data_IF_609531423438
#
_entry.id   IF_609531423438
#
_cell.length_a   1.000
_cell.length_b   1.000
_cell.length_c   1.000
_cell.angle_alpha   90.00
_cell.angle_beta   90.00
_cell.angle_gamma   90.00
#
_symmetry.space_group_name_H-M   'P 1'
#
loop_
_entity.id
_entity.type
_entity.pdbx_description
1 polymer ?
#
# COMPACT_ATOMS: atom_id res chain seq x y z
N UNK A 1 -70.90 -23.55 58.68
CA UNK A 1 -71.24 -24.51 57.60
C UNK A 1 -70.90 -24.19 56.45
N UNK A 2 -69.69 -24.95 56.13
CA UNK A 2 -69.40 -24.63 54.67
C UNK A 2 -69.73 -24.14 53.37
N UNK A 3 -69.52 -22.95 52.41
CA UNK A 3 -68.25 -23.53 51.73
C UNK A 3 -67.83 -22.57 50.83
N UNK A 4 -66.35 -23.07 50.80
CA UNK A 4 -65.65 -22.49 48.90
C UNK A 4 -65.63 -21.36 48.60
N UNK A 5 -64.26 -20.78 48.21
CA UNK A 5 -63.85 -20.42 47.18
C UNK A 5 -63.58 -18.99 47.14
N UNK A 6 -62.98 -17.96 47.31
CA UNK A 6 -61.49 -16.92 47.12
C UNK A 6 -61.16 -17.48 44.93
N UNK A 7 -61.38 -17.08 44.23
CA UNK A 7 -61.07 -17.32 43.09
C UNK A 7 -60.26 -15.84 42.68
N UNK A 8 -58.83 -15.96 42.81
CA UNK A 8 -58.03 -14.67 42.72
C UNK A 8 -58.14 -15.29 41.43
N UNK A 9 -58.27 -13.79 40.60
CA UNK A 9 -57.68 -14.19 38.90
C UNK A 9 -57.05 -13.46 38.68
N UNK A 10 -55.70 -13.98 38.83
CA UNK A 10 -54.17 -13.58 38.55
C UNK A 10 -54.22 -13.78 37.17
N UNK A 11 -54.54 -12.01 36.51
CA UNK A 11 -54.23 -12.24 35.25
C UNK A 11 -52.27 -12.34 34.82
N UNK A 12 -52.06 -13.29 34.53
CA UNK A 12 -50.60 -12.91 34.07
C UNK A 12 -50.74 -11.83 32.95
N UNK A 13 -50.21 -10.97 32.65
CA UNK A 13 -50.01 -10.05 31.70
C UNK A 13 -48.24 -10.68 31.05
N UNK A 14 -48.80 -11.48 30.64
CA UNK A 14 -47.19 -11.30 29.72
C UNK A 14 -46.67 -10.44 28.97
N UNK A 15 -45.58 -9.60 29.47
CA UNK A 15 -44.68 -8.90 28.73
C UNK A 15 -43.94 -9.42 27.50
N UNK A 16 -44.68 -9.67 26.33
CA UNK A 16 -43.89 -9.75 24.94
C UNK A 16 -42.84 -8.30 25.23
N UNK A 17 -41.87 -8.53 25.31
CA UNK A 17 -40.62 -7.98 25.02
C UNK A 17 -40.40 -8.24 24.05
N UNK A 18 -40.59 -7.38 22.92
CA UNK A 18 -39.93 -7.76 21.55
C UNK A 18 -39.13 -6.92 21.83
N UNK A 19 -37.79 -7.90 21.40
CA UNK A 19 -36.64 -7.77 21.25
C UNK A 19 -36.24 -6.98 19.53
N UNK A 20 -36.07 -5.80 19.93
CA UNK A 20 -35.37 -5.18 18.55
C UNK A 20 -34.20 -5.36 18.71
N UNK A 21 -34.00 -6.49 17.76
CA UNK A 21 -32.44 -6.65 17.32
C UNK A 21 -32.12 -5.58 16.15
N UNK A 22 -31.88 -4.27 16.16
CA UNK A 22 -30.99 -3.55 15.49
C UNK A 22 -29.82 -4.72 14.92
N UNK A 23 -30.14 -5.07 13.74
CA UNK A 23 -28.86 -5.63 13.11
C UNK A 23 -28.42 -4.03 12.02
N UNK A 24 -27.21 -3.84 12.66
CA UNK A 24 -26.36 -2.96 11.69
C UNK A 24 -25.96 -2.98 10.75
N UNK A 25 -25.92 -2.73 9.60
CA UNK A 25 -25.35 -3.27 8.12
C UNK A 25 -24.35 -2.28 7.72
N UNK A 26 -22.91 -2.67 8.30
CA UNK A 26 -21.89 -2.03 7.67
C UNK A 26 -21.63 -2.12 6.42
N UNK A 27 -22.05 -0.84 5.62
CA UNK A 27 -21.72 -0.63 4.63
C UNK A 27 -19.60 -0.52 4.37
N UNK A 28 -19.18 -0.86 3.44
CA UNK A 28 -17.77 -0.82 2.87
C UNK A 28 -17.48 0.61 2.61
N UNK A 29 -16.14 1.45 3.36
CA UNK A 29 -16.52 2.50 2.78
C UNK A 29 -14.99 2.64 1.35
N UNK A 30 -15.47 3.33 0.56
CA UNK A 30 -14.91 3.40 -1.20
C UNK A 30 -14.12 4.62 -1.12
N UNK A 31 -13.13 4.48 -1.86
CA UNK A 31 -12.39 6.07 -2.48
C UNK A 31 -12.51 5.84 -4.14
N UNK A 32 -12.44 7.01 -4.67
CA UNK A 32 -12.46 7.00 -5.98
C UNK A 32 -10.87 7.15 -6.37
N UNK A 33 -10.36 6.45 -7.34
CA UNK A 33 -8.85 6.20 -7.75
C UNK A 33 -9.10 7.13 -8.77
N UNK A 34 -7.63 8.37 -8.58
CA UNK A 34 -7.75 9.65 -9.75
C UNK A 34 -6.80 8.64 -10.82
N UNK A 35 -6.91 9.16 -11.71
CA UNK A 35 -6.86 8.81 -13.24
C UNK A 35 -5.69 9.39 -14.14
N UNK A 36 -4.94 9.81 -14.79
CA UNK A 36 -4.62 10.82 -15.63
C UNK A 36 -5.65 11.41 -16.41
N UNK A 37 -5.96 12.16 -16.56
CA UNK A 37 -6.75 12.56 -17.98
C UNK A 37 -6.27 12.76 -19.35
N UNK A 38 -5.24 12.98 -19.20
CA UNK A 38 -4.39 13.02 -20.37
C UNK A 38 -2.75 12.61 -20.05
N UNK A 39 -1.99 11.83 -21.12
CA UNK A 39 -1.19 11.16 -20.90
C UNK A 39 0.08 12.48 -20.53
N UNK A 40 0.90 11.98 -19.48
CA UNK A 40 1.86 12.95 -18.80
C UNK A 40 3.09 12.96 -19.78
N UNK A 41 4.02 13.52 -20.04
CA UNK A 41 5.46 13.69 -20.61
C UNK A 41 6.00 11.99 -19.85
N UNK A 42 6.75 11.38 -20.55
CA UNK A 42 7.43 10.74 -20.17
C UNK A 42 8.52 10.65 -19.73
N UNK A 43 9.30 12.12 -19.65
CA UNK A 43 10.57 12.19 -19.02
C UNK A 43 10.24 12.44 -17.60
N UNK A 44 8.78 12.57 -16.96
CA UNK A 44 8.56 13.37 -16.00
C UNK A 44 7.83 11.88 -15.17
N UNK A 45 7.66 11.12 -15.57
CA UNK A 45 7.38 9.41 -15.13
C UNK A 45 8.26 9.17 -14.01
N UNK A 46 7.99 8.88 -12.66
CA UNK A 46 8.72 7.96 -11.77
C UNK A 46 8.69 6.77 -12.12
N UNK A 47 9.19 5.53 -11.41
CA UNK A 47 9.29 4.43 -11.33
C UNK A 47 9.27 3.87 -10.52
N UNK A 48 8.42 3.19 -9.56
CA UNK A 48 7.73 2.89 -8.37
C UNK A 48 7.99 1.59 -8.02
N UNK A 49 8.78 1.61 -7.04
CA UNK A 49 9.23 -0.02 -6.23
C UNK A 49 8.52 0.20 -5.22
N UNK A 50 7.63 -1.36 -5.21
CA UNK A 50 7.06 -1.81 -3.74
C UNK A 50 7.07 -2.84 -2.96
N UNK A 51 8.15 -2.86 -1.99
CA UNK A 51 8.70 -3.88 -1.51
C UNK A 51 7.87 -4.75 -1.24
N UNK A 52 7.81 -6.12 -0.90
CA UNK A 52 6.96 -6.95 -0.61
C UNK A 52 6.63 -6.51 0.71
N UNK A 53 5.22 -6.32 1.00
CA UNK A 53 5.15 -5.87 2.79
C UNK A 53 5.70 -6.56 3.79
N UNK A 54 5.85 -5.91 4.87
CA UNK A 54 6.23 -6.80 6.20
C UNK A 54 4.97 -7.03 6.55
N UNK A 55 4.62 -8.70 7.54
CA UNK A 55 3.95 -9.31 7.43
C UNK A 55 3.27 -8.75 9.25
N UNK A 56 4.24 -8.37 9.50
CA UNK A 56 3.81 -8.06 10.91
C UNK A 56 4.49 -8.60 12.31
N UNK A 57 4.47 -9.89 11.62
CA UNK A 57 4.12 -11.16 12.62
C UNK A 57 5.34 -10.72 13.89
N UNK A 58 4.61 -10.78 15.24
CA UNK A 58 5.64 -10.84 16.02
C UNK A 58 6.34 -12.04 16.15
N UNK A 59 7.56 -11.33 16.59
CA UNK A 59 8.61 -12.58 17.54
C UNK A 59 8.07 -13.57 18.27
N UNK A 60 7.28 -13.59 18.99
CA UNK A 60 7.08 -14.56 19.74
C UNK A 60 5.19 -14.92 19.36
N UNK A 61 5.49 -15.10 18.18
CA UNK A 61 3.91 -15.36 17.62
C UNK A 61 3.54 -16.64 18.07
N UNK A 62 2.05 -16.22 19.23
CA UNK A 62 1.34 -17.62 19.32
C UNK A 62 0.15 -17.95 18.40
N UNK A 63 -0.39 -18.43 17.54
CA UNK A 63 -1.56 -18.39 16.31
C UNK A 63 -2.38 -18.32 17.41
N UNK A 64 -2.46 -19.02 18.58
CA UNK A 64 -3.77 -19.58 19.74
C UNK A 64 -4.00 -18.06 20.57
N UNK A 65 -3.32 -16.89 20.57
CA UNK A 65 -3.56 -16.09 21.47
C UNK A 65 -3.67 -14.80 20.45
N UNK A 66 -2.66 -14.82 19.57
CA UNK A 66 -2.33 -13.48 18.83
C UNK A 66 -3.70 -13.50 17.42
N UNK A 67 -3.82 -15.03 17.27
CA UNK A 67 -4.93 -15.61 15.79
C UNK A 67 -4.31 -15.20 14.53
N UNK A 68 -2.79 -14.72 14.56
CA UNK A 68 -1.88 -14.68 13.27
C UNK A 68 -1.26 -15.95 12.87
N UNK A 69 -1.72 -16.53 11.82
CA UNK A 69 -1.16 -17.38 11.47
C UNK A 69 -0.06 -17.16 10.28
N UNK A 70 0.87 -17.60 9.96
CA UNK A 70 2.01 -16.86 9.26
C UNK A 70 2.09 -17.22 7.70
N UNK A 71 1.17 -18.48 7.45
CA UNK A 71 1.39 -18.59 5.96
C UNK A 71 0.11 -17.98 5.19
N UNK A 72 -1.08 -17.75 6.08
CA UNK A 72 -2.16 -16.41 5.96
C UNK A 72 -1.44 -15.20 5.70
N UNK A 73 -0.90 -14.90 6.91
CA UNK A 73 -0.37 -13.47 6.70
C UNK A 73 0.85 -13.10 5.57
N UNK A 74 1.49 -14.39 5.46
CA UNK A 74 2.62 -14.23 4.18
C UNK A 74 2.05 -13.84 3.33
N UNK A 75 0.74 -14.29 3.13
CA UNK A 75 0.11 -14.78 1.60
C UNK A 75 -0.29 -12.94 1.54
N UNK A 76 -0.96 -12.69 2.69
CA UNK A 76 -1.64 -11.03 2.48
C UNK A 76 -0.45 -10.05 2.45
N UNK A 77 0.82 -10.53 2.94
CA UNK A 77 1.68 -9.72 2.28
C UNK A 77 2.29 -9.75 0.94
N UNK A 78 2.19 -10.67 0.12
CA UNK A 78 2.54 -10.52 -1.29
C UNK A 78 1.24 -10.31 -2.07
N UNK A 79 -0.31 -10.38 -1.20
CA UNK A 79 -1.39 -10.22 -2.19
C UNK A 79 -1.40 -8.67 -2.04
N UNK A 80 -1.01 -7.97 -0.93
CA UNK A 80 -1.39 -6.30 -0.38
C UNK A 80 -0.24 -5.80 -1.73
N UNK A 81 0.91 -5.86 -1.75
CA UNK A 81 1.39 -5.46 -2.37
C UNK A 81 1.87 -5.57 -4.13
N UNK A 82 0.98 -6.55 -4.49
CA UNK A 82 0.62 -7.04 -5.56
C UNK A 82 -0.74 -6.17 -6.06
N UNK A 83 -1.48 -6.22 -5.25
CA UNK A 83 -2.86 -5.33 -5.22
C UNK A 83 -2.66 -3.53 -5.50
N UNK A 84 -1.72 -2.97 -4.27
CA UNK A 84 -1.65 -1.96 -4.50
C UNK A 84 -0.26 -1.59 -5.96
N UNK A 85 0.75 -2.32 -6.77
CA UNK A 85 1.13 -2.35 -7.94
C UNK A 85 0.22 -2.66 -8.90
N UNK A 86 -0.84 -3.28 -8.82
CA UNK A 86 -1.90 -3.25 -9.80
C UNK A 86 -2.57 -1.88 -10.21
N UNK A 87 -3.21 -1.43 -9.17
CA UNK A 87 -3.96 -0.11 -8.71
C UNK A 87 -2.90 1.18 -8.98
N UNK A 88 -2.04 1.10 -8.57
CA UNK A 88 -0.70 2.18 -9.17
C UNK A 88 -0.52 2.31 -10.35
N UNK A 89 -0.28 0.87 -10.98
CA UNK A 89 -0.03 0.91 -12.54
C UNK A 89 -1.13 1.45 -13.66
N UNK A 90 -2.20 0.92 -13.44
CA UNK A 90 -3.65 1.14 -14.08
C UNK A 90 -3.58 2.74 -14.13
N UNK A 91 -3.37 3.86 -13.13
CA UNK A 91 -3.48 5.43 -12.81
C UNK A 91 -3.27 6.14 -14.31
N UNK A 92 -1.75 5.51 -14.83
CA UNK A 92 -1.15 6.50 -15.98
C UNK A 92 -0.53 7.69 -15.59
N UNK A 93 -0.18 7.65 -14.13
CA UNK A 93 0.33 8.71 -13.17
C UNK A 93 2.46 8.56 -12.99
N UNK A 94 2.39 7.12 -13.40
CA UNK A 94 4.16 6.36 -13.25
C UNK A 94 4.11 5.69 -14.27
N UNK A 95 5.99 5.67 -14.11
CA UNK A 95 6.59 5.02 -15.03
C UNK A 95 6.18 3.78 -14.94
N UNK A 96 7.19 2.71 -14.87
CA UNK A 96 7.05 1.19 -14.61
C UNK A 96 6.82 1.21 -12.82
N UNK A 97 5.24 0.77 -12.65
CA UNK A 97 5.34 0.01 -11.02
C UNK A 97 5.58 -1.42 -11.03
N UNK A 98 6.75 -1.81 -10.19
CA UNK A 98 7.13 -2.90 -9.92
C UNK A 98 6.81 -3.53 -8.48
N UNK A 99 6.42 -5.00 -8.10
CA UNK A 99 7.13 -5.48 -6.51
C UNK A 99 8.50 -5.64 -6.68
N UNK A 100 9.49 -5.18 -5.77
CA UNK A 100 10.54 -5.60 -5.69
C UNK A 100 11.06 -6.41 -4.25
N UNK A 101 11.65 -7.09 -4.34
CA UNK A 101 12.22 -7.94 -2.83
C UNK A 101 12.77 -6.95 -1.82
N UNK A 102 13.53 -6.14 -2.44
CA UNK A 102 14.55 -4.40 -1.30
C UNK A 102 14.94 -4.02 -2.58
N UNK A 103 15.53 -3.03 -1.72
CA UNK A 103 15.88 -1.54 -2.35
C UNK A 103 17.05 -1.62 -3.74
N UNK A 104 17.63 -2.85 -3.95
CA UNK A 104 18.91 -2.98 -4.49
C UNK A 104 17.97 -3.14 -6.02
N UNK A 105 17.09 -2.48 -6.18
CA UNK A 105 15.93 -2.73 -7.65
C UNK A 105 16.72 -1.43 -7.99
N UNK A 106 16.81 -0.28 -7.40
CA UNK A 106 16.86 0.96 -7.55
C UNK A 106 16.09 1.90 -8.51
N UNK A 107 14.46 2.02 -8.12
CA UNK A 107 13.40 2.50 -8.33
C UNK A 107 13.77 3.89 -7.92
N UNK A 108 12.86 4.83 -8.58
CA UNK A 108 12.96 6.51 -8.76
C UNK A 108 12.29 6.69 -6.90
N UNK A 109 10.92 5.94 -6.97
CA UNK A 109 10.07 5.94 -5.66
C UNK A 109 10.20 4.52 -5.23
N UNK A 110 10.24 4.65 -3.69
CA UNK A 110 10.24 3.08 -3.14
C UNK A 110 8.73 3.34 -1.98
N UNK A 111 8.17 2.46 -1.77
CA UNK A 111 6.88 2.07 -1.18
C UNK A 111 7.15 0.96 -0.04
N UNK A 112 7.37 1.64 1.13
CA UNK A 112 7.13 0.20 2.29
C UNK A 112 5.92 -0.01 2.96
N UNK A 113 5.52 -0.80 3.62
CA UNK A 113 4.42 -1.28 3.95
C UNK A 113 4.62 -2.07 4.84
N UNK A 114 4.04 -2.29 6.49
CA UNK A 114 3.73 -3.02 7.32
C UNK A 114 1.98 -3.65 7.49
N UNK A 115 1.76 -4.71 7.76
CA UNK A 115 0.43 -5.31 8.34
C UNK A 115 0.61 -4.83 9.57
N UNK A 116 -0.35 -3.88 9.97
CA UNK A 116 -0.65 -3.94 11.67
C UNK A 116 -1.90 -4.59 12.08
N UNK A 117 -2.83 -4.97 11.30
CA UNK A 117 -3.64 -5.85 11.37
C UNK A 117 -4.40 -6.19 9.98
N UNK A 118 -4.63 -7.64 9.66
CA UNK A 118 -5.76 -7.93 8.54
C UNK A 118 -6.40 -9.33 9.29
N UNK A 119 -7.96 -9.18 9.42
CA UNK A 119 -8.47 -10.34 9.90
C UNK A 119 -9.70 -10.57 8.44
N UNK A 120 -9.80 -10.36 7.61
CA UNK A 120 -10.71 -10.64 7.04
C UNK A 120 -11.81 -9.54 6.69
N UNK A 121 -11.99 -8.87 7.59
CA UNK A 121 -13.01 -7.68 7.63
C UNK A 121 -12.61 -6.34 7.88
N UNK A 122 -11.06 -6.39 8.78
CA UNK A 122 -10.44 -5.24 8.91
C UNK A 122 -8.88 -5.09 8.56
N UNK A 123 -8.18 -4.09 7.88
CA UNK A 123 -6.64 -4.19 6.87
C UNK A 123 -6.85 -2.70 8.04
N UNK A 124 -5.21 -2.65 8.10
CA UNK A 124 -4.51 -1.53 9.00
C UNK A 124 -3.16 -2.15 8.27
N UNK A 125 -2.42 -0.89 7.52
CA UNK A 125 -1.60 -0.58 6.90
C UNK A 125 -0.40 0.63 7.61
N UNK A 126 1.00 0.75 8.33
CA UNK A 126 1.51 1.68 8.17
C UNK A 126 2.26 1.57 6.87
N UNK A 127 2.63 2.85 6.48
CA UNK A 127 2.96 3.11 4.59
C UNK A 127 3.56 4.07 4.58
N UNK A 128 5.07 3.77 4.51
CA UNK A 128 6.49 4.59 4.44
C UNK A 128 6.80 4.72 2.74
N UNK A 129 7.10 5.87 2.69
CA UNK A 129 7.49 6.29 0.83
C UNK A 129 8.48 7.28 0.96
N UNK A 130 9.67 6.99 0.14
CA UNK A 130 11.16 7.77 0.13
C UNK A 130 11.43 7.50 -1.42
N UNK A 131 12.38 8.75 -1.60
CA UNK A 131 12.77 8.56 -3.01
C UNK A 131 14.04 8.03 -3.26
N UNK A 132 14.61 7.83 -4.46
CA UNK A 132 16.08 7.27 -4.30
C UNK A 132 16.98 8.30 -4.12
N UNK A 133 16.83 9.43 -3.56
CA UNK A 133 17.88 10.39 -3.60
C UNK A 133 17.97 10.06 -1.30
N UNK A 134 17.43 8.96 -1.05
CA UNK A 134 16.80 8.75 0.70
C UNK A 134 16.15 9.78 0.92
N UNK A 135 15.64 10.39 0.68
CA UNK A 135 14.48 11.41 1.04
C UNK A 135 13.34 11.01 1.36
N UNK A 136 12.58 11.06 3.01
CA UNK A 136 11.37 10.49 3.16
C UNK A 136 10.54 11.27 2.80
N UNK A 137 9.33 11.16 1.99
CA UNK A 137 8.12 11.77 1.83
C UNK A 137 7.14 12.21 2.55
N UNK A 138 6.99 10.77 3.52
CA UNK A 138 5.97 11.06 4.32
C UNK A 138 5.52 9.41 4.57
N UNK A 139 4.94 8.99 5.93
CA UNK A 139 4.03 8.09 6.74
C UNK A 139 3.36 7.99 7.17
N UNK A 140 2.07 6.98 6.62
CA UNK A 140 0.60 7.28 6.88
C UNK A 140 -0.21 6.10 7.28
N UNK A 141 -0.92 5.86 8.07
CA UNK A 141 -1.89 5.12 8.61
C UNK A 141 -2.60 4.90 7.32
N UNK A 142 -3.19 3.75 6.51
CA UNK A 142 -4.38 3.40 6.05
C UNK A 142 -5.63 2.26 6.85
N UNK A 143 -6.51 2.38 6.19
CA UNK A 143 -7.45 1.47 6.85
C UNK A 143 -8.57 1.16 6.30
N UNK A 144 -8.93 0.30 6.33
CA UNK A 144 -10.72 -0.23 5.78
C UNK A 144 -11.48 -1.36 6.66
N UNK A 145 -12.73 -1.23 7.10
CA UNK A 145 -13.52 -1.89 7.19
C UNK A 145 -14.12 -2.39 5.69
N UNK A 146 -14.74 -3.77 5.82
CA UNK A 146 -15.10 -4.18 4.82
C UNK A 146 -16.52 -4.40 5.38
N UNK A 147 -17.64 -4.51 4.57
CA UNK A 147 -18.97 -4.47 5.21
C UNK A 147 -19.68 -5.75 4.72
N UNK A 148 -20.51 -6.56 5.16
CA UNK A 148 -21.21 -7.84 4.76
C UNK A 148 -21.78 -7.80 3.16
N UNK A 149 -21.62 -6.69 2.48
CA UNK A 149 -21.56 -6.71 1.11
C UNK A 149 -20.86 -7.14 0.04
N UNK A 150 -19.10 -6.53 0.84
CA UNK A 150 -17.99 -7.38 0.03
C UNK A 150 -18.14 -9.15 0.32
N UNK A 151 -18.99 -9.49 1.03
CA UNK A 151 -19.26 -11.00 1.01
C UNK A 151 -20.80 -11.39 0.01
N UNK A 152 -21.69 -10.82 0.01
CA UNK A 152 -22.36 -11.17 -0.80
C UNK A 152 -22.32 -12.00 -2.15
N UNK A 153 -23.35 -12.81 -2.76
CA UNK A 153 -23.36 -13.59 -3.83
C UNK A 153 -23.06 -12.62 -4.86
N UNK A 154 -23.59 -11.05 -5.08
CA UNK A 154 -23.92 -10.28 -5.64
C UNK A 154 -22.86 -9.53 -6.25
N UNK A 155 -21.45 -9.61 -5.84
CA UNK A 155 -20.74 -8.40 -5.51
C UNK A 155 -19.58 -8.86 -6.94
N UNK A 156 -19.41 -7.74 -6.91
CA UNK A 156 -18.20 -7.68 -8.25
C UNK A 156 -17.17 -8.23 -7.93
N UNK A 157 -16.44 -9.30 -7.81
CA UNK A 157 -15.79 -10.17 -7.45
C UNK A 157 -14.25 -9.65 -8.49
N UNK A 158 -14.41 -8.74 -9.17
CA UNK A 158 -13.27 -7.81 -9.67
C UNK A 158 -12.74 -7.02 -8.91
N UNK A 159 -13.80 -6.16 -7.64
CA UNK A 159 -13.33 -5.57 -6.90
C UNK A 159 -12.96 -5.83 -5.50
N UNK A 160 -11.42 -5.68 -5.43
CA UNK A 160 -10.96 -6.39 -3.52
C UNK A 160 -11.79 -5.35 -2.91
N UNK A 161 -12.13 -6.38 -1.90
CA UNK A 161 -12.67 -5.64 -0.87
C UNK A 161 -11.81 -4.75 0.23
N UNK A 162 -11.06 -4.59 0.01
CA UNK A 162 -9.89 -3.57 0.52
C UNK A 162 -9.68 -2.71 -0.30
N UNK A 163 -10.27 -2.47 -1.31
CA UNK A 163 -9.38 -1.91 -2.58
C UNK A 163 -9.63 -0.33 -2.12
N UNK A 164 -10.55 0.65 -1.31
CA UNK A 164 -9.98 1.82 -0.68
C UNK A 164 -8.88 2.41 -0.48
N UNK A 165 -8.30 0.93 0.62
CA UNK A 165 -6.95 1.23 0.96
C UNK A 165 -5.74 1.46 0.06
N UNK A 166 -5.45 0.62 -1.39
CA UNK A 166 -5.06 0.96 -2.39
C UNK A 166 -4.47 2.00 -3.28
N UNK A 167 -6.59 2.44 -2.91
CA UNK A 167 -6.69 3.92 -3.71
C UNK A 167 -5.99 5.16 -3.04
N UNK A 168 -6.72 4.80 -1.82
CA UNK A 168 -5.74 6.37 -0.46
C UNK A 168 -4.71 6.01 -0.89
N UNK A 169 -3.35 5.11 -1.07
CA UNK A 169 -2.19 4.98 -0.67
C UNK A 169 -1.81 5.75 -1.99
N UNK A 170 -2.55 5.21 -3.38
CA UNK A 170 -1.97 5.47 -4.92
C UNK A 170 -2.37 6.95 -4.78
N UNK A 171 -3.54 7.79 -4.32
CA UNK A 171 -3.70 9.08 -4.43
C UNK A 171 -2.84 9.90 -3.36
N UNK A 172 -2.19 9.50 -2.66
CA UNK A 172 -1.36 10.22 -1.48
C UNK A 172 0.31 10.47 -2.31
N UNK A 173 0.44 9.31 -2.35
CA UNK A 173 2.05 9.28 -3.32
C UNK A 173 1.73 10.08 -4.69
N UNK A 174 0.92 9.85 -5.26
CA UNK A 174 0.35 11.02 -6.40
C UNK A 174 0.26 12.17 -5.82
N UNK A 175 -0.18 12.78 -4.69
CA UNK A 175 -0.86 13.61 -4.59
C UNK A 175 0.98 14.68 -4.33
N UNK A 176 1.77 13.82 -3.11
CA UNK A 176 2.80 14.60 -2.93
C UNK A 176 3.78 14.40 -4.20
N UNK A 177 3.83 13.75 -5.26
CA UNK A 177 4.77 13.97 -6.43
C UNK A 177 4.42 14.50 -7.05
N UNK A 178 2.95 15.51 -7.32
CA UNK A 178 2.62 16.65 -7.74
C UNK A 178 3.28 17.72 -6.97
N UNK A 179 3.50 18.17 -5.96
CA UNK A 179 4.09 18.97 -4.98
C UNK A 179 5.82 19.24 -6.00
N UNK A 180 6.27 17.84 -6.53
CA UNK A 180 7.66 18.15 -6.89
C UNK A 180 8.10 18.90 -8.25
N UNK A 181 9.04 20.01 -7.69
CA UNK A 181 9.45 20.67 -9.19
C UNK A 181 9.87 19.41 -10.45
N UNK A 182 9.67 19.98 -11.88
CA UNK A 182 10.55 19.08 -12.87
C UNK A 182 11.51 18.55 -12.66
N UNK A 183 13.03 19.52 -12.68
CA UNK A 183 14.07 19.38 -12.13
C UNK A 183 14.48 18.70 -11.21
N UNK A 184 13.71 18.27 -10.44
CA UNK A 184 13.69 17.52 -8.95
C UNK A 184 13.82 15.87 -9.40
N UNK A 185 12.30 16.18 -10.39
CA UNK A 185 11.81 15.14 -10.58
C UNK A 185 12.91 13.92 -12.22
N UNK A 186 13.44 14.98 -12.59
CA UNK A 186 14.43 14.39 -13.73
C UNK A 186 15.51 13.82 -12.71
N UNK A 187 15.95 14.60 -11.80
CA UNK A 187 16.75 14.04 -10.87
C UNK A 187 16.92 13.14 -9.91
N UNK A 188 15.67 13.05 -9.80
CA UNK A 188 15.05 11.26 -9.07
C UNK A 188 15.45 10.28 -10.06
N UNK A 189 15.40 10.47 -11.16
CA UNK A 189 15.62 9.66 -12.56
C UNK A 189 17.00 9.48 -12.52
N UNK A 190 17.93 10.38 -12.64
CA UNK A 190 19.34 10.08 -12.76
C UNK A 190 19.73 9.59 -11.45
N UNK A 191 19.17 9.46 -10.60
CA UNK A 191 20.07 9.15 -8.90
C UNK A 191 19.62 7.53 -9.50
N UNK A 192 18.73 7.59 -9.24
CA UNK A 192 17.97 5.71 -9.67
C UNK A 192 18.74 5.03 -10.81
N UNK A 193 19.60 5.66 -11.92
CA UNK A 193 19.76 5.20 -12.67
C UNK A 193 21.44 5.13 -12.61
N UNK A 194 21.85 6.30 -11.68
CA UNK A 194 23.10 6.14 -11.46
C UNK A 194 23.66 4.87 -10.62
N UNK A 195 22.43 5.11 -9.50
CA UNK A 195 22.64 4.00 -8.78
C UNK A 195 22.89 2.05 -9.12
N UNK A 196 21.96 2.15 -9.84
CA UNK A 196 22.10 0.65 -10.89
C UNK A 196 23.36 0.45 -11.61
N UNK A 197 23.79 1.90 -12.39
CA UNK A 197 25.40 1.80 -12.87
C UNK A 197 26.65 1.19 -11.85
N UNK A 198 26.35 2.61 -10.60
CA UNK A 198 27.04 1.46 -9.52
C UNK A 198 27.02 0.38 -8.98
N UNK A 199 25.75 -0.19 -9.01
CA UNK A 199 25.75 -1.29 -8.40
C UNK A 199 26.53 -2.02 -9.33
N UNK A 200 26.02 -2.44 -11.30
CA UNK A 200 26.39 -3.35 -11.58
C UNK A 200 27.85 -2.70 -12.35
N UNK A 201 28.57 -1.83 -12.35
CA UNK A 201 30.22 -1.56 -12.45
C UNK A 201 30.62 -0.39 -11.39
N UNK A 202 30.60 -0.49 -10.28
CA UNK A 202 31.29 0.36 -9.46
C UNK A 202 32.34 0.98 -9.61
N UNK A 203 33.38 0.70 -10.30
CA UNK A 203 34.74 0.77 -10.59
C UNK A 203 34.42 2.11 -11.54
N UNK A 204 33.20 2.36 -12.60
CA UNK A 204 33.18 3.26 -13.46
C UNK A 204 32.09 4.33 -12.94
N UNK A 205 31.36 4.19 -12.11
CA UNK A 205 30.15 4.93 -11.89
C UNK A 205 29.80 4.96 -10.53
N UNK A 206 30.94 4.64 -9.08
CA UNK A 206 30.76 4.59 -8.09
C UNK A 206 30.78 6.23 -7.91
N UNK A 207 31.78 6.83 -8.02
CA UNK A 207 31.99 8.28 -7.86
C UNK A 207 31.32 8.88 -8.35
N UNK A 208 30.38 8.94 -9.05
CA UNK A 208 29.46 9.59 -9.96
C UNK A 208 27.85 10.27 -8.91
N UNK A 209 28.14 9.47 -8.11
CA UNK A 209 27.07 9.76 -6.46
C UNK A 209 27.74 9.88 -5.38
N UNK A 210 27.32 10.43 -4.72
CA UNK A 210 27.90 10.82 -3.75
C UNK A 210 27.00 10.82 -2.45
N UNK A 211 27.22 10.20 -1.24
CA UNK A 211 26.33 9.51 -0.12
C UNK A 211 26.72 10.81 1.17
N UNK A 212 25.77 11.21 1.66
CA UNK A 212 26.11 12.16 2.89
C UNK A 212 26.21 11.66 4.39
N UNK A 213 26.07 12.53 5.15
CA UNK A 213 26.51 11.72 6.66
C UNK A 213 24.89 11.45 7.13
N UNK A 214 23.78 11.77 6.79
CA UNK A 214 22.41 11.62 6.67
C UNK A 214 21.16 10.74 5.50
N UNK A 215 22.68 9.87 4.85
CA UNK A 215 22.30 8.87 3.94
C UNK A 215 21.62 9.13 2.60
N UNK A 216 21.26 10.91 2.66
CA UNK A 216 20.99 11.14 1.36
C UNK A 216 22.10 11.62 0.10
N UNK A 217 22.08 10.87 -1.19
CA UNK A 217 22.44 10.86 -2.50
C UNK A 217 22.16 11.62 -3.38
N UNK A 218 23.74 12.43 -3.42
CA UNK A 218 23.53 13.32 -4.34
C UNK A 218 24.45 13.47 -5.88
N UNK A 219 24.18 13.88 -6.69
CA UNK A 219 25.06 13.61 -8.02
C UNK A 219 26.10 14.11 -8.69
N UNK A 220 27.57 13.85 -8.42
CA UNK A 220 28.79 14.67 -8.54
C UNK A 220 28.48 14.85 -10.03
N UNK A 221 28.44 13.90 -10.97
CA UNK A 221 28.79 14.40 -12.40
C UNK A 221 27.99 13.29 -13.25
N UNK A 222 27.50 13.64 -14.36
CA UNK A 222 26.76 12.36 -15.13
C UNK A 222 27.87 12.14 -16.06
N UNK A 223 27.97 10.90 -16.65
CA UNK A 223 27.96 10.27 -17.66
C UNK A 223 27.81 11.01 -19.07
N UNK A 224 28.79 10.90 -20.15
CA UNK A 224 28.65 11.25 -21.54
C UNK A 224 27.60 11.20 -21.72
N UNK A 225 26.67 12.08 -22.66
CA UNK A 225 25.46 11.66 -23.08
C UNK A 225 25.33 10.62 -24.01
N UNK A 226 26.48 10.12 -25.12
CA UNK A 226 26.93 8.93 -25.73
C UNK A 226 27.28 8.28 -25.06
N UNK A 227 27.83 7.70 -24.14
CA UNK A 227 28.58 6.85 -23.83
C UNK A 227 27.75 5.41 -24.23
N UNK A 228 28.50 4.19 -24.87
CA UNK A 228 28.52 3.18 -25.07
C UNK A 228 27.90 2.16 -23.92
N UNK A 229 28.82 2.86 -23.31
CA UNK A 229 28.51 1.88 -21.68
C UNK A 229 27.19 1.66 -21.33
N UNK A 230 26.94 3.24 -21.05
CA UNK A 230 25.26 3.44 -20.56
C UNK A 230 24.47 3.40 -21.42
N UNK A 231 24.29 3.47 -22.64
CA UNK A 231 23.37 2.37 -23.49
C UNK A 231 23.56 1.04 -22.86
N UNK A 232 24.14 0.56 -23.19
CA UNK A 232 24.13 -1.35 -22.54
C UNK A 232 23.34 -1.18 -21.56
N UNK A 233 24.06 -0.32 -20.54
CA UNK A 233 23.16 -0.79 -18.93
C UNK A 233 21.79 -0.32 -18.83
N UNK A 234 20.84 0.50 -19.67
CA UNK A 234 19.79 1.20 -20.06
C UNK A 234 18.91 -0.26 -20.59
N UNK A 235 19.73 -0.96 -21.25
CA UNK A 235 19.17 -2.46 -21.74
C UNK A 235 18.33 -3.30 -20.58
N UNK A 236 19.35 -3.19 -19.99
CA UNK A 236 19.36 -4.32 -18.81
C UNK A 236 18.42 -4.05 -17.78
N UNK A 237 18.18 -2.71 -17.14
CA UNK A 237 17.20 -2.44 -16.82
C UNK A 237 15.79 -2.20 -16.45
#
# INVERSE_FOLDING_TARGET
MMDRKTVFAFIAVSLASGGCSVNEIITAEESELVVAELAKDENLLLDIGIIEFDAGIPENNDPEDTRIYEPIRGAESRYFAYHLKNTMQGTGHWGAVRVIPNESAFTDVIVRARIEESDGEFVELIVDVSDASGQHWFSSKYETQTGISSYSENRDRRQDPYQKVFNDIANDIHTFATTLPPDYVRRLQQISELQFFADMQPAAYGEHLQVDDDSLVTVNRLPAENDPAVGRLRQIR
#
